data_IF_956557507147
#
_entry.id   IF_956557507147
#
_cell.length_a   1.000
_cell.length_b   1.000
_cell.length_c   1.000
_cell.angle_alpha   90.00
_cell.angle_beta   90.00
_cell.angle_gamma   90.00
#
_symmetry.space_group_name_H-M   'P 1'
#
loop_
_entity.id
_entity.type
_entity.pdbx_description
1 polymer ?
#
# COMPACT_ATOMS: atom_id res chain seq x y z
N UNK A 1 5.80 16.63 1.66
CA UNK A 1 5.16 16.64 2.17
C UNK A 1 4.21 15.08 1.99
N UNK A 2 3.88 14.69 2.72
CA UNK A 2 3.17 13.38 2.77
C UNK A 2 1.99 13.20 2.33
N UNK A 3 1.63 12.01 1.35
CA UNK A 3 0.42 11.90 0.79
C UNK A 3 -0.27 11.00 1.64
N UNK A 4 -1.40 11.77 1.78
CA UNK A 4 -2.75 11.24 2.79
C UNK A 4 -4.04 10.99 2.13
N UNK A 5 -4.35 9.84 2.05
CA UNK A 5 -5.86 9.16 1.72
C UNK A 5 -6.94 9.47 2.67
N UNK A 6 -7.33 10.44 2.76
CA UNK A 6 -8.92 10.31 3.44
C UNK A 6 -9.94 9.66 3.74
N UNK A 7 -10.13 9.10 2.47
CA UNK A 7 -11.14 7.91 2.03
C UNK A 7 -10.83 6.66 1.98
N UNK A 8 -9.37 6.05 1.80
CA UNK A 8 -9.10 4.82 2.16
C UNK A 8 -9.75 3.67 2.79
N UNK A 9 -10.98 3.66 3.50
CA UNK A 9 -11.47 3.28 4.06
C UNK A 9 -13.08 2.67 3.32
N UNK A 10 -13.40 3.63 2.43
CA UNK A 10 -14.73 4.06 2.15
C UNK A 10 -14.56 4.67 0.85
N UNK A 11 -13.55 3.92 -0.54
CA UNK A 11 -13.38 4.30 -1.83
C UNK A 11 -14.17 3.68 -2.45
N UNK A 12 -14.91 4.88 -3.16
CA UNK A 12 -15.77 3.90 -3.74
C UNK A 12 -15.79 2.84 -5.08
N UNK A 13 -14.38 3.14 -5.65
CA UNK A 13 -13.26 2.63 -6.49
C UNK A 13 -12.55 1.67 -5.80
N UNK A 14 -12.79 1.33 -4.57
CA UNK A 14 -11.73 0.60 -4.11
C UNK A 14 -12.27 0.20 -2.56
N UNK A 15 -13.22 -0.58 -2.86
CA UNK A 15 -14.06 -1.52 -1.30
C UNK A 15 -13.27 -2.46 -0.60
N UNK A 16 -13.34 -2.49 0.61
CA UNK A 16 -13.31 -3.68 1.25
C UNK A 16 -13.69 -4.70 0.85
N UNK A 17 -12.27 -5.62 1.14
CA UNK A 17 -12.52 -7.43 0.53
C UNK A 17 -12.79 -7.36 -1.15
N UNK A 18 -12.42 -6.20 -1.78
CA UNK A 18 -12.42 -6.76 -3.16
C UNK A 18 -10.87 -5.96 -3.58
N UNK A 19 -10.16 -6.80 -4.95
CA UNK A 19 -9.25 -6.75 -5.44
C UNK A 19 -9.13 -5.02 -6.72
N UNK A 20 -8.18 -4.04 -6.78
CA UNK A 20 -8.76 -3.32 -7.78
C UNK A 20 -7.28 -3.52 -8.87
N UNK A 21 -7.42 -2.99 -9.81
CA UNK A 21 -6.64 -2.36 -10.90
C UNK A 21 -5.75 -0.92 -10.58
N UNK A 22 -4.81 -1.07 -11.34
CA UNK A 22 -4.03 0.35 -11.22
C UNK A 22 -4.93 1.44 -12.14
N UNK A 23 -4.65 2.71 -11.53
CA UNK A 23 -5.81 3.62 -11.97
C UNK A 23 -6.01 3.58 -13.70
N UNK A 24 -6.56 3.68 -14.42
CA UNK A 24 -6.65 3.83 -16.18
C UNK A 24 -7.24 2.46 -16.29
N UNK A 25 -6.61 1.24 -15.63
CA UNK A 25 -7.45 -0.17 -16.09
C UNK A 25 -8.58 -0.29 -16.15
N UNK A 26 -9.00 -1.08 -17.33
CA UNK A 26 -10.18 -1.05 -18.14
C UNK A 26 -10.91 -1.95 -16.86
N UNK A 27 -10.43 -2.73 -16.12
CA UNK A 27 -10.46 -4.49 -15.45
C UNK A 27 -10.69 -3.87 -13.45
N UNK A 28 -11.67 -4.35 -13.28
CA UNK A 28 -11.52 -4.64 -11.66
C UNK A 28 -12.98 -3.54 -11.26
N UNK A 29 -13.04 -3.45 -10.00
CA UNK A 29 -12.62 -4.20 -9.11
C UNK A 29 -13.08 -5.48 -9.46
N UNK A 30 -12.67 -6.52 -8.61
CA UNK A 30 -12.75 -7.63 -8.81
C UNK A 30 -13.19 -7.83 -6.88
N UNK A 31 -14.52 -9.15 -6.49
CA UNK A 31 -15.19 -9.91 -5.86
C UNK A 31 -14.38 -10.90 -5.76
N UNK A 32 -13.27 -11.36 -6.35
CA UNK A 32 -12.14 -12.49 -6.20
C UNK A 32 -11.12 -12.08 -6.47
N UNK A 33 -9.67 -13.07 -6.19
CA UNK A 33 -8.58 -12.45 -6.14
C UNK A 33 -8.86 -12.75 -8.65
N UNK A 34 -7.96 -11.57 -8.56
CA UNK A 34 -7.63 -11.36 -10.09
C UNK A 34 -6.87 -12.88 -10.74
N UNK A 35 -7.48 -13.03 -11.88
CA UNK A 35 -6.44 -14.06 -12.67
C UNK A 35 -5.46 -13.41 -12.83
N UNK A 36 -4.66 -14.34 -12.86
CA UNK A 36 -3.27 -14.21 -12.99
C UNK A 36 -2.39 -13.47 -14.21
N UNK A 37 -3.23 -13.67 -15.35
CA UNK A 37 -3.05 -13.11 -16.75
C UNK A 37 -3.38 -11.40 -16.18
N UNK A 38 -3.81 -10.89 -15.47
CA UNK A 38 -4.15 -9.34 -14.63
C UNK A 38 -3.11 -9.11 -13.82
N UNK A 39 -2.90 -9.83 -13.32
CA UNK A 39 -2.00 -9.31 -11.80
C UNK A 39 -0.26 -8.49 -12.66
N UNK A 40 -0.21 -8.31 -13.50
CA UNK A 40 0.70 -8.02 -14.25
C UNK A 40 0.79 -6.82 -15.44
N UNK A 41 1.63 -6.25 -15.60
CA UNK A 41 1.05 -5.05 -16.88
C UNK A 41 0.14 -5.44 -17.54
N UNK A 42 -0.56 -4.32 -18.44
CA UNK A 42 -0.37 -3.17 -17.68
C UNK A 42 -1.56 -3.01 -16.43
N UNK A 43 -2.19 -3.91 -16.00
CA UNK A 43 -3.33 -3.92 -15.31
C UNK A 43 -3.00 -3.74 -13.51
N UNK A 44 -1.68 -4.38 -13.42
CA UNK A 44 -1.08 -4.87 -12.28
C UNK A 44 -2.80 -4.68 -10.98
N UNK A 45 -3.75 -5.73 -11.39
CA UNK A 45 -5.13 -6.02 -10.51
C UNK A 45 -4.41 -6.81 -9.06
N UNK A 46 -4.68 -6.29 -8.19
CA UNK A 46 -4.16 -7.07 -6.68
C UNK A 46 -2.92 -6.44 -6.07
N UNK A 47 -2.23 -5.66 -7.02
CA UNK A 47 -1.22 -5.18 -6.80
C UNK A 47 -1.10 -3.83 -5.36
N UNK A 48 -0.39 -3.76 -4.56
CA UNK A 48 -0.61 -3.18 -3.48
C UNK A 48 -0.07 -1.70 -4.00
N UNK A 49 0.29 -1.62 -5.34
CA UNK A 49 0.28 -0.26 -5.37
C UNK A 49 -0.92 0.29 -6.18
N UNK A 50 -1.32 -0.69 -6.77
CA UNK A 50 -2.42 -0.18 -7.40
C UNK A 50 -3.67 0.67 -6.31
N UNK A 51 -3.49 0.00 -5.28
CA UNK A 51 -4.58 0.24 -4.30
C UNK A 51 -4.62 1.86 -3.62
N UNK A 52 -3.14 1.67 -3.22
CA UNK A 52 -2.62 3.03 -2.78
C UNK A 52 -2.56 4.25 -3.57
N UNK A 53 -2.53 3.81 -5.23
CA UNK A 53 -3.07 5.35 -6.29
C UNK A 53 -4.77 5.32 -6.25
N UNK A 54 -5.06 4.21 -6.16
CA UNK A 54 -6.44 4.39 -6.39
C UNK A 54 -7.21 5.01 -5.22
N UNK A 55 -6.67 5.11 -3.92
CA UNK A 55 -7.39 5.60 -2.49
C UNK A 55 -6.44 6.92 -2.27
N UNK A 56 -5.56 7.44 -3.06
CA UNK A 56 -4.52 8.11 -2.88
C UNK A 56 -4.62 8.78 -4.94
N UNK A 57 -5.18 9.91 -5.24
CA UNK A 57 -5.15 9.84 -6.72
C UNK A 57 -3.91 10.99 -7.32
N UNK A 58 -3.76 11.97 -6.11
CA UNK A 58 -2.35 12.68 -5.99
C UNK A 58 -1.27 11.90 -6.00
N UNK A 59 -0.90 10.67 -6.05
CA UNK A 59 0.22 9.98 -5.56
C UNK A 59 0.81 9.94 -7.13
N UNK A 60 2.14 10.32 -7.34
CA UNK A 60 2.87 9.79 -8.54
C UNK A 60 3.25 8.81 -8.96
N UNK A 61 3.53 8.75 -10.53
CA UNK A 61 4.55 7.39 -10.64
C UNK A 61 5.28 6.98 -9.57
N UNK A 62 5.46 5.36 -9.29
CA UNK A 62 6.57 4.93 -8.20
C UNK A 62 7.97 5.59 -8.33
N UNK A 63 8.16 5.99 -9.32
CA UNK A 63 9.77 6.18 -9.74
C UNK A 63 10.19 7.71 -8.81
N UNK A 64 8.72 8.06 -8.77
CA UNK A 64 8.66 9.81 -8.23
C UNK A 64 8.88 9.87 -6.39
N UNK A 65 8.61 8.70 -6.25
CA UNK A 65 8.06 8.49 -5.07
C UNK A 65 9.92 8.76 -3.92
N UNK A 66 9.93 9.77 -3.07
CA UNK A 66 11.13 9.44 -2.11
C UNK A 66 10.76 8.67 -1.05
N UNK A 67 11.60 8.38 -0.12
CA UNK A 67 11.86 7.67 1.04
C UNK A 67 12.17 8.83 2.09
N UNK A 68 11.24 9.05 2.50
CA UNK A 68 11.14 10.20 4.21
C UNK A 68 10.55 10.01 5.41
N UNK A 69 10.41 9.93 6.57
CA UNK A 69 10.24 9.62 7.72
C UNK A 69 10.39 8.11 8.24
N UNK A 70 10.61 7.46 8.79
CA UNK A 70 10.63 6.02 9.18
C UNK A 70 8.67 6.13 10.09
N UNK A 71 8.45 5.14 9.63
CA UNK A 71 7.42 5.14 10.56
C UNK A 71 6.95 4.35 11.89
N UNK A 72 8.04 3.66 12.13
CA UNK A 72 8.51 3.26 13.42
C UNK A 72 8.88 3.90 14.59
N UNK A 73 8.10 3.95 15.78
CA UNK A 73 8.62 5.03 16.78
C UNK A 73 8.03 6.54 16.28
N UNK A 74 7.12 6.94 15.01
CA UNK A 74 7.07 8.57 14.65
C UNK A 74 5.59 8.47 15.03
N UNK A 75 5.51 9.31 15.82
CA UNK A 75 3.89 9.71 16.50
C UNK A 75 3.76 10.62 15.98
N UNK A 76 3.82 10.63 14.78
CA UNK A 76 3.46 12.30 14.12
C UNK A 76 2.57 12.09 13.07
N UNK A 77 2.64 10.66 12.50
CA UNK A 77 2.00 9.95 11.20
C UNK A 77 0.30 10.02 11.34
N UNK A 78 0.22 11.03 10.33
CA UNK A 78 -1.55 10.83 9.98
C UNK A 78 -2.17 9.62 9.72
N UNK A 79 -3.16 9.48 10.23
CA UNK A 79 -4.04 7.90 9.73
C UNK A 79 -4.07 8.09 8.10
N UNK A 80 -4.33 7.36 7.66
CA UNK A 80 -4.42 7.57 5.45
C UNK A 80 -3.09 8.13 5.06
N UNK A 81 -1.67 7.77 5.84
CA UNK A 81 -0.30 8.86 5.03
C UNK A 81 -0.09 7.13 4.25
N UNK A 82 0.01 7.71 2.89
CA UNK A 82 1.04 6.53 2.27
C UNK A 82 2.21 6.29 2.62
N UNK A 83 2.47 4.86 2.95
CA UNK A 83 4.00 4.52 3.38
C UNK A 83 4.58 3.23 2.45
N UNK A 84 5.58 3.21 2.40
CA UNK A 84 6.42 2.16 2.06
C UNK A 84 7.53 1.72 1.95
N UNK A 85 8.08 0.68 1.57
CA UNK A 85 9.20 0.15 1.68
C UNK A 85 10.40 0.77 0.20
N UNK A 86 11.65 1.10 0.52
CA UNK A 86 12.32 1.83 -0.27
C UNK A 86 13.68 0.82 -0.27
N UNK A 87 14.44 0.50 -0.99
CA UNK A 87 15.94 -0.09 -1.38
C UNK A 87 17.14 0.40 -0.84
N UNK A 88 18.20 0.26 -0.88
CA UNK A 88 19.39 1.04 -0.47
C UNK A 88 19.37 2.31 -1.14
N UNK A 89 19.29 2.47 -2.45
CA UNK A 89 19.38 3.93 -3.44
C UNK A 89 17.97 4.78 -3.12
N UNK A 90 17.28 4.41 -2.26
CA UNK A 90 16.04 5.02 -1.70
C UNK A 90 15.03 4.68 -2.52
N UNK A 91 14.81 4.29 -3.81
CA UNK A 91 13.78 3.99 -4.94
C UNK A 91 12.68 3.17 -3.86
N UNK A 92 11.45 3.33 -4.20
CA UNK A 92 10.39 1.92 -4.41
C UNK A 92 10.74 0.91 -4.66
N UNK A 93 11.25 -0.24 -3.55
CA UNK A 93 11.01 -1.35 -3.99
C UNK A 93 10.19 -2.39 -2.63
N UNK A 94 9.38 -3.12 -3.78
CA UNK A 94 8.59 -3.98 -2.38
C UNK A 94 7.06 -3.49 -2.63
N UNK A 95 7.06 -2.81 -0.72
CA UNK A 95 5.17 -3.23 -0.88
C UNK A 95 5.02 -1.93 -0.46
N UNK A 96 3.84 -1.09 -0.76
CA UNK A 96 3.05 -0.10 -0.50
C UNK A 96 1.50 0.10 0.47
N UNK A 97 1.06 0.64 0.88
CA UNK A 97 0.50 0.57 2.06
C UNK A 97 -0.46 1.87 2.98
N UNK A 98 -1.51 2.27 2.93
CA UNK A 98 -2.20 3.12 3.90
C UNK A 98 -1.69 3.01 5.42
N UNK A 99 -0.77 3.65 5.91
CA UNK A 99 -1.06 3.50 7.39
C UNK A 99 -2.69 3.76 8.59
N UNK A 100 -2.41 3.19 9.29
CA UNK A 100 -3.57 3.67 10.37
C UNK A 100 -3.53 3.97 11.35
N UNK A 101 -2.38 2.91 12.13
CA UNK A 101 -2.09 3.23 13.51
C UNK A 101 -0.30 2.64 13.72
N UNK A 102 -0.02 2.68 14.79
CA UNK A 102 1.15 1.60 15.64
C UNK A 102 0.89 1.39 16.45
N UNK A 103 1.44 0.41 17.04
CA UNK A 103 1.48 -0.13 18.38
C UNK A 103 2.60 -1.18 18.65
N UNK A 104 3.01 -1.74 20.12
CA UNK A 104 4.44 -2.56 20.32
C UNK A 104 4.00 -3.55 19.43
N UNK A 105 3.22 -4.42 18.58
CA UNK A 105 3.28 -5.23 18.10
C UNK A 105 3.83 -4.83 16.39
N UNK A 106 2.99 -3.89 15.88
CA UNK A 106 3.53 -3.35 14.54
C UNK A 106 3.00 -2.29 14.22
N UNK A 107 2.84 -1.69 13.15
CA UNK A 107 2.11 -1.10 12.42
C UNK A 107 0.90 -1.63 11.69
N UNK A 108 -0.52 -1.12 12.09
CA UNK A 108 -1.70 -1.62 11.18
C UNK A 108 -1.64 -0.09 10.03
N UNK A 109 -2.07 -1.42 9.01
CA UNK A 109 -2.09 -0.73 7.64
C UNK A 109 -3.42 -1.52 6.75
N UNK A 110 -3.64 -0.51 5.93
CA UNK A 110 -4.61 -1.06 5.07
C UNK A 110 -4.16 -1.32 3.48
N UNK A 111 -3.95 -2.49 3.44
CA UNK A 111 -3.76 -3.14 1.92
C UNK A 111 -4.20 -4.40 1.06
N UNK A 112 -3.83 -4.53 -0.65
CA UNK A 112 -4.10 -5.70 -0.64
C UNK A 112 -3.18 -6.43 -1.50
N UNK A 113 -2.69 -7.58 -1.85
CA UNK A 113 -1.25 -8.18 -2.50
C UNK A 113 -2.47 -9.29 -3.06
N UNK A 114 -1.35 -9.85 -4.50
CA UNK A 114 -2.05 -10.93 -5.39
C UNK A 114 -1.58 -12.84 -4.69
N UNK A 115 -0.09 -12.44 -4.20
CA UNK A 115 0.75 -13.26 -4.03
C UNK A 115 1.84 -13.55 -2.61
N UNK A 116 0.79 -14.65 -2.00
CA UNK A 116 -0.38 -14.79 -2.03
C UNK A 116 -1.86 -14.06 -1.98
N UNK A 117 -3.05 -14.93 -2.62
CA UNK A 117 -3.85 -13.35 -2.83
C UNK A 117 -4.25 -12.70 -1.45
N UNK A 118 -4.44 -11.77 -0.97
CA UNK A 118 -5.61 -11.12 -0.31
C UNK A 118 -5.95 -9.56 -0.64
N UNK A 119 -7.16 -9.67 -0.36
CA UNK A 119 -7.98 -8.30 -0.93
C UNK A 119 -7.97 -7.00 0.11
N UNK A 120 -8.42 -5.98 -0.40
CA UNK A 120 -8.16 -4.68 0.34
C UNK A 120 -8.88 -4.80 1.50
N UNK A 121 -8.16 -4.70 2.47
CA UNK A 121 -8.47 -4.82 4.13
C UNK A 121 -7.27 -4.61 4.97
N UNK A 122 -7.78 -4.46 6.32
CA UNK A 122 -6.77 -4.07 7.28
C UNK A 122 -5.52 -5.19 7.45
N UNK A 123 -4.23 -5.19 7.59
CA UNK A 123 -3.01 -5.85 8.33
C UNK A 123 -2.12 -5.16 9.47
N UNK A 124 -2.14 -6.55 10.33
CA UNK A 124 -0.26 -5.68 11.06
C UNK A 124 0.86 -5.99 10.45
N UNK A 125 1.28 -4.89 10.05
CA UNK A 125 2.80 -5.55 9.68
C UNK A 125 3.39 -5.46 11.04
N UNK A 126 3.98 -6.76 11.21
CA UNK A 126 4.51 -6.70 12.83
C UNK A 126 6.36 -6.21 12.61
N UNK A 127 6.66 -5.88 13.95
CA UNK A 127 7.93 -5.61 13.96
C UNK A 127 8.84 -6.85 13.61
N UNK A 128 9.73 -5.99 13.49
CA UNK A 128 11.37 -7.57 13.25
C UNK A 128 10.89 -9.04 12.50
N UNK A 129 10.03 -8.66 11.17
CA UNK A 129 9.49 -9.34 10.50
C UNK A 129 10.98 -10.05 9.58
N UNK A 130 11.05 -11.29 9.28
CA UNK A 130 12.60 -11.57 8.37
C UNK A 130 11.89 -11.07 6.93
N UNK A 131 11.00 -10.79 6.28
CA UNK A 131 10.65 -10.08 4.64
C UNK A 131 10.85 -8.85 4.73
N UNK A 132 11.67 -8.15 4.12
CA UNK A 132 11.19 -6.40 4.15
C UNK A 132 9.86 -6.33 4.04
N UNK A 133 9.17 -7.12 3.31
CA UNK A 133 7.49 -6.46 2.58
C UNK A 133 6.95 -6.86 3.44
N UNK A 134 6.49 -7.13 4.63
CA UNK A 134 5.97 -7.44 5.65
C UNK A 134 6.50 -7.10 6.83
N UNK A 135 7.99 -6.63 6.74
CA UNK A 135 8.84 -5.76 8.11
C UNK A 135 8.12 -4.54 8.60
N UNK A 136 7.20 -4.11 9.28
CA UNK A 136 6.79 -2.83 9.63
C UNK A 136 8.13 -2.05 9.92
N UNK A 137 9.39 -2.35 10.31
CA UNK A 137 10.69 -1.49 10.18
C UNK A 137 11.15 -0.85 9.55
N UNK A 138 10.65 -1.56 8.30
CA UNK A 138 11.21 -1.08 6.54
C UNK A 138 10.06 -0.13 5.87
N UNK A 139 9.75 -0.07 6.71
CA UNK A 139 8.17 0.88 6.13
C UNK A 139 8.52 2.61 6.31
N UNK A 140 8.51 3.49 5.46
CA UNK A 140 8.74 5.02 5.19
C UNK A 140 7.68 5.34 4.36
N UNK A 141 7.43 7.12 5.29
CA UNK A 141 6.41 7.93 4.59
C UNK A 141 6.71 7.84 2.83
N UNK A 142 5.88 8.00 2.14
CA UNK A 142 6.09 8.11 1.00
C UNK A 142 6.01 9.84 0.58
N UNK A 143 7.08 10.56 -0.08
CA UNK A 143 7.19 11.99 -0.06
C UNK A 143 7.01 12.17 -1.58
#
# INVERSE_FOLDING_TARGET
>A
MSYISSNYKNSPSARLNTWVCAPGSAHGPYDDAPPDGRTGHPDYCGGCVSYVKQVCPSLPATIAWKKGAAVKNNPHIVEGTVIATFDNHRHFHGHAAIYVSQSPVGVTVYDQYAHPPKPIGPRILRWGQGSDVNNGDKFYVVE
#
